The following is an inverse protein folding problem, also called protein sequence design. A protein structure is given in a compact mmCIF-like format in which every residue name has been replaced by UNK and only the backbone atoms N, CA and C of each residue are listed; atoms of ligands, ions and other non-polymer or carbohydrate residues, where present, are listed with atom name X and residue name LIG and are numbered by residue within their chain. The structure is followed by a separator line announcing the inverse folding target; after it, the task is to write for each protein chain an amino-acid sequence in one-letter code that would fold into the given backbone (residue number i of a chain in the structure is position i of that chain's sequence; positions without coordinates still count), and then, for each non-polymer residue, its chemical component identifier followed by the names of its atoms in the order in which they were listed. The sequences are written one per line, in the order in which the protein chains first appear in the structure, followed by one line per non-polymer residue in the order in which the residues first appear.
data_IF_636074783365
#
_entry.id   IF_636074783365
#
_cell.length_a   1.000
_cell.length_b   1.000
_cell.length_c   1.000
_cell.angle_alpha   90.00
_cell.angle_beta   90.00
_cell.angle_gamma   90.00
#
_symmetry.space_group_name_H-M   'P 1'
#
loop_
_entity.id
_entity.type
_entity.pdbx_description
1 polymer ?
#
# COMPACT_ATOMS: atom_id res chain seq x y z
N UNK A 1 8.29 -0.02 -6.15
CA UNK A 1 7.19 -0.85 -5.03
C UNK A 1 6.13 -0.62 -5.98
N UNK A 2 5.07 -1.87 -6.10
CA UNK A 2 3.90 -1.86 -6.51
C UNK A 2 3.13 -2.02 -5.60
N UNK A 3 1.87 -1.38 -5.04
CA UNK A 3 1.16 -1.48 -3.96
C UNK A 3 -0.37 -1.55 -4.55
N UNK A 4 -1.19 -2.56 -3.36
CA UNK A 4 -2.77 -2.40 -3.57
C UNK A 4 -3.40 -2.75 -2.41
N UNK A 5 -4.58 -1.68 -2.39
CA UNK A 5 -5.04 -2.33 -1.07
C UNK A 5 -6.71 -2.78 -1.53
N UNK A 6 -7.48 -2.94 -0.61
CA UNK A 6 -8.86 -3.56 -1.86
C UNK A 6 -9.95 -4.05 -0.08
N UNK A 7 -11.07 -3.10 -0.27
CA UNK A 7 -11.95 -4.01 0.70
C UNK A 7 -13.24 -4.62 -0.11
N UNK A 8 -13.68 -6.19 0.39
CA UNK A 8 -14.61 -6.37 -0.02
C UNK A 8 -16.19 -5.98 0.82
N UNK A 9 -16.95 -4.89 -0.19
CA UNK A 9 -17.89 -4.65 0.88
C UNK A 9 -17.20 -3.23 1.20
N UNK A 10 -17.16 -2.18 1.07
CA UNK A 10 -16.93 -0.54 0.88
C UNK A 10 -17.34 -0.01 1.87
N UNK A 11 -17.30 -0.24 3.34
CA UNK A 11 -16.48 -0.73 3.92
C UNK A 11 -16.81 -2.34 4.55
N UNK A 12 -15.52 -3.30 4.52
CA UNK A 12 -16.00 -4.35 4.65
C UNK A 12 -14.51 -5.30 5.28
N UNK A 13 -13.97 -6.53 5.13
CA UNK A 13 -12.89 -7.21 4.53
C UNK A 13 -11.56 -6.53 4.30
N UNK A 14 -10.66 -6.43 4.61
CA UNK A 14 -9.71 -5.77 3.34
C UNK A 14 -8.41 -6.30 3.93
N UNK A 15 -7.53 -5.86 3.14
CA UNK A 15 -5.87 -6.23 2.64
C UNK A 15 -5.42 -5.43 1.75
N UNK A 16 -3.98 -5.95 1.71
CA UNK A 16 -3.27 -5.22 1.29
C UNK A 16 -2.02 -6.22 0.28
N UNK A 17 -1.46 -5.51 -0.71
CA UNK A 17 -0.79 -6.96 -1.50
C UNK A 17 0.34 -5.54 -2.21
N UNK A 18 1.85 -5.85 -1.37
CA UNK A 18 2.81 -5.22 -1.82
C UNK A 18 3.86 -6.49 -2.91
N UNK A 19 4.16 -5.48 -3.63
CA UNK A 19 5.27 -6.45 -4.98
C UNK A 19 6.58 -5.18 -4.77
N UNK A 20 7.81 -5.79 -4.02
CA UNK A 20 8.96 -4.92 -4.02
C UNK A 20 9.66 -5.63 -5.07
N UNK A 21 9.87 -4.88 -6.59
CA UNK A 21 10.48 -5.99 -7.67
C UNK A 21 11.96 -6.02 -7.55
N UNK A 22 12.31 -4.82 -7.05
CA UNK A 22 14.42 -4.59 -7.01
C UNK A 22 14.31 -5.84 -6.17
N UNK A 23 13.95 -6.15 -4.56
CA UNK A 23 14.17 -6.93 -3.92
C UNK A 23 13.55 -8.40 -4.03
N UNK A 24 12.76 -8.44 -5.22
CA UNK A 24 12.12 -9.74 -5.40
C UNK A 24 11.33 -9.88 -4.12
N UNK A 25 10.63 -9.37 -3.46
CA UNK A 25 9.82 -9.54 -2.19
C UNK A 25 8.50 -9.40 -2.37
N UNK A 26 7.52 -10.23 -2.16
CA UNK A 26 6.25 -9.37 -2.72
C UNK A 26 4.93 -10.25 -1.36
N UNK A 27 4.24 -9.84 -1.08
CA UNK A 27 3.41 -10.82 0.01
C UNK A 27 1.98 -9.64 -0.07
N UNK A 28 0.76 -10.74 0.62
CA UNK A 28 -0.27 -10.02 1.19
C UNK A 28 -0.63 -10.10 2.26
N UNK A 29 -1.50 -9.24 3.18
CA UNK A 29 -1.62 -9.12 4.47
C UNK A 29 -3.48 -8.44 4.27
N UNK A 30 -3.82 -9.94 5.44
CA UNK A 30 -5.78 -9.14 6.19
C UNK A 30 -5.37 -8.44 6.57
N UNK A 31 -5.69 -6.56 6.98
CA UNK A 31 -5.83 -6.11 7.54
C UNK A 31 -7.36 -5.70 8.40
N UNK A 32 -8.41 -6.14 8.40
CA UNK A 32 -9.54 -6.16 9.29
C UNK A 32 -10.68 -5.31 8.45
N UNK A 33 -11.63 -4.64 9.13
CA UNK A 33 -12.49 -4.34 8.71
C UNK A 33 -11.88 -2.68 8.26
N UNK A 34 -11.96 -2.50 6.71
CA UNK A 34 -11.57 -0.64 6.03
C UNK A 34 -12.13 -0.82 5.20
N UNK A 35 -12.38 0.57 4.63
CA UNK A 35 -12.77 0.90 3.44
C UNK A 35 -11.19 0.79 2.26
N UNK A 36 -11.83 1.25 1.05
CA UNK A 36 -10.74 0.82 -0.08
C UNK A 36 -9.23 1.65 0.29
N UNK A 37 -10.10 2.91 0.04
CA UNK A 37 -9.04 4.59 0.45
C UNK A 37 -7.75 3.45 1.54
N UNK A 38 -8.79 3.56 2.68
CA UNK A 38 -7.71 3.18 4.03
C UNK A 38 -6.89 2.03 3.47
N UNK A 39 -7.12 1.00 2.83
CA UNK A 39 -6.68 -0.41 2.35
C UNK A 39 -5.07 0.07 1.97
N UNK A 40 -5.70 0.58 0.77
CA UNK A 40 -4.12 1.62 -0.42
C UNK A 40 -3.85 2.63 0.81
N UNK A 41 -3.87 3.19 1.64
CA UNK A 41 -2.74 4.37 1.98
C UNK A 41 -2.11 2.97 3.16
N UNK A 42 -2.54 1.74 3.67
CA UNK A 42 -2.06 0.81 4.49
C UNK A 42 -1.05 0.11 3.39
N UNK A 43 -0.98 -0.13 2.75
CA UNK A 43 -0.35 -1.11 1.35
C UNK A 43 0.69 0.11 1.36
N UNK A 44 0.66 1.41 0.97
CA UNK A 44 1.95 2.16 0.77
C UNK A 44 2.51 2.37 1.92
N UNK A 45 2.47 2.29 3.45
CA UNK A 45 2.82 2.76 4.97
C UNK A 45 3.85 0.99 4.85
N UNK A 46 2.70 -0.21 4.63
CA UNK A 46 3.77 -1.55 4.84
C UNK A 46 4.91 -1.67 4.22
N UNK A 47 4.71 -1.02 2.84
CA UNK A 47 5.56 -1.58 1.67
C UNK A 47 6.44 -0.80 2.25
N UNK A 48 6.68 0.87 2.53
CA UNK A 48 7.60 1.30 2.76
C UNK A 48 8.51 1.23 3.83
N UNK A 49 8.02 0.50 5.24
CA UNK A 49 8.46 -0.15 6.15
C UNK A 49 9.49 -1.27 6.07
N UNK A 50 8.63 -2.28 5.13
CA UNK A 50 9.27 -3.56 4.59
C UNK A 50 10.43 -3.35 4.10
N UNK A 51 10.88 -1.82 2.74
CA UNK A 51 11.87 -1.64 2.20
C UNK A 51 13.06 -1.35 3.02
N UNK A 52 12.36 -0.30 4.16
CA UNK A 52 13.61 -0.27 5.61
C UNK A 52 13.77 -0.84 6.06
N UNK A 53 13.23 -2.59 6.29
CA UNK A 53 13.63 -3.13 7.13
C UNK A 53 14.76 -4.51 6.52
N UNK A 54 14.49 -4.77 5.20
CA UNK A 54 15.26 -5.41 4.27
C UNK A 54 16.62 -4.81 3.70
N UNK A 55 16.69 -3.52 3.33
CA UNK A 55 17.61 -3.07 3.24
C UNK A 55 18.65 -2.68 4.18
N UNK A 56 17.97 -1.68 5.18
CA UNK A 56 18.15 -1.30 6.14
C UNK A 56 18.25 0.03 6.80
N UNK A 57 18.06 1.11 7.69
CA UNK A 57 17.98 2.54 8.02
C UNK A 57 18.75 3.29 6.87
N UNK A 58 20.29 2.68 6.95
CA UNK A 58 21.36 3.52 6.62
C UNK A 58 21.41 3.68 4.96
N UNK A 59 20.91 2.60 4.53
CA UNK A 59 20.98 1.94 3.00
C UNK A 59 19.79 2.47 2.47
N UNK A 60 18.39 3.02 3.29
CA UNK A 60 17.39 3.29 2.79
C UNK A 60 17.75 5.00 2.02
N UNK A 61 18.83 5.22 3.26
CA UNK A 61 18.39 6.81 2.59
C UNK A 61 19.14 7.62 1.45
N UNK A 62 19.75 6.21 0.42
CA UNK A 62 20.51 6.42 -0.68
C UNK A 62 19.65 5.66 -1.19
N UNK A 63 18.34 5.28 -1.24
CA UNK A 63 17.39 4.94 -2.01
C UNK A 63 16.13 6.43 -2.92
N UNK A 64 16.40 5.71 -4.38
CA UNK A 64 15.15 6.37 -4.49
C UNK A 64 13.91 5.39 -4.78
N UNK A 65 12.91 5.65 -3.98
CA UNK A 65 11.60 4.80 -3.96
C UNK A 65 10.48 5.40 -5.03
N UNK A 66 10.32 4.40 -6.10
CA UNK A 66 8.87 4.62 -7.01
C UNK A 66 7.34 3.70 -6.86
N UNK A 67 7.05 4.31 -6.20
CA UNK A 67 5.95 3.91 -5.61
C UNK A 67 4.26 3.48 -6.93
N UNK A 68 3.90 2.71 -7.38
CA UNK A 68 3.26 2.63 -8.26
C UNK A 68 2.01 1.96 -7.79
N UNK A 69 0.74 2.62 -8.03
CA UNK A 69 -0.56 2.01 -7.70
C UNK A 69 -1.78 2.44 -8.42
N UNK A 70 -2.64 2.04 -8.41
CA UNK A 70 -3.60 2.01 -9.09
C UNK A 70 -4.80 2.68 -9.23
N UNK A 71 -4.75 3.34 -7.73
CA UNK A 71 -5.64 4.25 -7.27
C UNK A 71 -5.21 5.73 -7.66
N UNK A 72 -6.17 6.48 -8.57
CA UNK A 72 -5.87 7.72 -9.22
C UNK A 72 -6.09 8.94 -8.26
N UNK A 73 -7.02 8.42 -6.99
CA UNK A 73 -7.25 9.51 -6.08
C UNK A 73 -6.47 9.72 -5.18
N UNK A 74 -5.93 8.59 -4.55
CA UNK A 74 -4.53 8.26 -3.64
C UNK A 74 -3.25 8.91 -4.33
N UNK A 75 -2.71 8.74 -5.28
CA UNK A 75 -1.93 9.34 -6.13
C UNK A 75 -2.12 10.85 -6.40
N UNK A 76 -2.78 11.37 -6.23
CA UNK A 76 -3.49 13.01 -6.74
C UNK A 76 -3.02 13.72 -5.00
N UNK A 77 -4.33 12.91 -4.00
CA UNK A 77 -3.99 13.21 -3.04
C UNK A 77 -2.35 13.18 -2.12
N UNK A 78 -1.60 12.17 -2.35
CA UNK A 78 0.47 12.29 -2.30
C UNK A 78 0.80 13.00 -3.08
N UNK A 79 0.08 13.36 -4.59
CA UNK A 79 0.85 14.49 -4.91
C UNK A 79 0.56 16.05 -4.92
N UNK A 80 0.05 16.28 -3.85
CA UNK A 80 -0.80 17.65 -3.30
C UNK A 80 -1.98 18.15 -4.30
N UNK A 81 -2.35 16.96 -5.22
CA UNK A 81 -3.51 17.86 -6.55
C UNK A 81 -4.74 17.58 -5.67
N UNK A 82 -5.38 16.90 -4.48
CA UNK A 82 -6.28 16.96 -4.13
C UNK A 82 -6.01 17.23 -2.52
N UNK A 83 -7.30 17.99 -2.10
CA UNK A 83 -7.30 18.27 -0.32
C UNK A 83 -7.70 16.79 0.25
N UNK A 84 -7.01 16.71 2.03
CA UNK A 84 -7.56 15.75 2.74
C UNK A 84 -8.47 15.85 3.46
N UNK A 85 -9.54 15.73 3.41
CA UNK A 85 -10.86 15.98 4.08
C UNK A 85 -10.90 15.30 4.79
N UNK A 86 -10.60 13.86 5.16
CA UNK A 86 -10.91 12.84 5.56
C UNK A 86 -9.79 12.45 7.01
N UNK A 87 -10.09 12.79 8.55
CA UNK A 87 -9.31 12.52 9.72
C UNK A 87 -8.29 11.61 9.39
N UNK A 88 -9.01 10.27 8.98
CA UNK A 88 -8.22 8.79 9.44
C UNK A 88 -6.94 9.13 8.27
N UNK A 89 -7.43 9.92 6.53
CA UNK A 89 -6.68 10.23 5.53
C UNK A 89 -5.51 10.92 5.69
N UNK A 90 -5.57 11.79 6.56
CA UNK A 90 -5.05 12.75 6.99
C UNK A 90 -4.16 12.08 8.21
N UNK A 91 -4.36 11.28 8.70
CA UNK A 91 -3.14 10.22 9.73
C UNK A 91 -2.54 9.75 8.50
N UNK A 92 -2.90 9.40 8.04
CA UNK A 92 -2.23 8.07 7.39
C UNK A 92 -0.93 8.87 5.95
N UNK A 93 -1.53 9.91 5.49
CA UNK A 93 -0.69 11.02 5.23
C UNK A 93 0.26 11.48 5.71
N UNK A 94 0.29 12.17 6.84
CA UNK A 94 1.33 12.17 8.16
C UNK A 94 2.50 10.92 8.70
N UNK A 95 1.82 9.52 8.43
CA UNK A 95 2.66 8.87 8.36
C UNK A 95 3.57 8.64 7.16
N UNK A 96 2.85 8.94 6.33
CA UNK A 96 3.97 8.94 4.73
C UNK A 96 4.86 9.60 4.90
N UNK A 97 4.20 10.73 4.72
CA UNK A 97 5.29 11.85 4.76
C UNK A 97 6.47 11.55 6.22
N UNK A 98 6.40 11.47 7.46
CA UNK A 98 7.39 10.67 8.25
C UNK A 98 8.17 9.75 7.39
N UNK A 99 7.47 8.36 6.67
CA UNK A 99 8.46 7.71 6.30
C UNK A 99 9.39 7.98 5.47
N UNK A 100 8.75 8.71 3.94
CA UNK A 100 9.69 9.79 2.62
C UNK A 100 11.17 10.23 3.72
N UNK A 101 11.16 10.52 4.81
CA UNK A 101 12.24 11.01 5.11
C UNK A 101 13.55 10.33 5.29
N UNK A 102 12.70 9.38 5.40
CA UNK A 102 13.71 7.54 6.27
C UNK A 102 14.65 7.62 4.00
N UNK A 103 13.85 7.84 3.27
CA UNK A 103 14.77 7.83 2.06
C UNK A 103 15.35 8.74 1.48
N UNK A 104 16.29 8.44 -0.09
CA UNK A 104 16.77 9.68 -0.38
C UNK A 104 15.64 10.35 -1.11
N UNK A 105 14.34 9.94 -2.19
CA UNK A 105 12.98 10.45 -2.41
C UNK A 105 12.25 8.90 -3.02
N UNK A 106 10.95 9.76 -2.65
CA UNK A 106 9.98 8.83 -2.94
C UNK A 106 8.81 9.50 -3.98
N UNK A 107 8.64 8.87 -4.87
CA UNK A 107 7.71 9.47 -5.87
C UNK A 107 6.39 8.34 -5.43
N UNK A 108 5.33 9.04 -6.12
CA UNK A 108 3.70 8.29 -6.17
C UNK A 108 3.44 8.29 -7.96
N UNK A 109 3.40 7.35 -8.64
CA UNK A 109 2.92 7.23 -10.26
C UNK A 109 1.83 6.22 -9.99
N UNK A 110 0.90 6.94 -10.88
CA UNK A 110 -0.34 6.21 -11.24
C UNK A 110 0.02 5.59 -12.07
N UNK A 111 -0.57 4.19 -12.52
CA UNK A 111 -0.73 3.01 -13.43
C UNK A 111 -1.88 2.42 -13.35
N UNK A 112 -2.16 2.00 -14.97
CA UNK A 112 -3.13 1.42 -14.73
C UNK A 112 -3.50 0.13 -14.19
N UNK A 113 -4.73 -0.29 -13.55
CA UNK A 113 -4.90 -1.53 -12.86
C UNK A 113 -4.24 -2.97 -13.89
N UNK A 114 -4.06 -2.95 -15.06
CA UNK A 114 -3.41 -4.17 -16.01
C UNK A 114 -2.07 -4.30 -15.52
N UNK A 115 -1.07 -3.34 -15.42
CA UNK A 115 0.26 -2.94 -14.51
C UNK A 115 0.43 -3.41 -13.43
N UNK A 116 -0.84 -3.31 -12.64
CA UNK A 116 -0.67 -3.96 -11.16
C UNK A 116 -1.27 -5.47 -10.23
N UNK A 117 -1.00 -5.86 -11.76
CA UNK A 117 -1.88 -7.38 -11.31
C UNK A 117 -1.28 -8.52 -10.27
N UNK A 118 0.25 -8.11 -9.82
CA UNK A 118 0.81 -8.72 -8.60
C UNK A 118 0.01 -8.60 -7.57
N UNK A 119 -0.02 -7.01 -7.37
CA UNK A 119 -0.01 -6.51 -6.09
C UNK A 119 -1.82 -6.76 -5.97
N UNK A 120 -2.45 -6.92 -7.27
CA UNK A 120 -4.38 -7.33 -7.14
C UNK A 120 -4.33 -8.46 -6.86
N UNK A 121 -3.68 -9.67 -7.22
CA UNK A 121 -3.71 -10.82 -6.69
C UNK A 121 -3.38 -11.26 -5.65
N UNK A 122 -2.19 -10.19 -4.99
CA UNK A 122 -1.69 -10.77 -3.34
C UNK A 122 -2.86 -10.27 -2.58
N UNK A 123 -3.59 -9.24 -2.37
CA UNK A 123 -4.59 -8.66 -1.88
C UNK A 123 -6.30 -9.58 -2.28
N UNK A 124 -6.34 -10.13 -2.91
CA UNK A 124 -7.09 -11.23 -3.34
C UNK A 124 -7.19 -12.20 -2.61
N UNK A 125 -5.90 -13.04 -2.47
CA UNK A 125 -5.60 -14.00 -2.12
C UNK A 125 -5.78 -14.07 -0.33
N UNK A 126 -5.06 -12.72 0.25
CA UNK A 126 -5.35 -12.39 1.80
C UNK A 126 -6.72 -12.86 2.10
N UNK A 127 -7.63 -12.17 0.93
CA UNK A 127 -9.15 -11.41 1.61
C UNK A 127 -9.76 -13.65 1.13
N UNK A 128 -9.28 -13.94 0.12
CA UNK A 128 -9.46 -15.22 0.30
C UNK A 128 -9.98 -16.83 1.23
N UNK A 129 -8.12 -16.64 1.47
CA UNK A 129 -7.65 -17.27 2.59
C UNK A 129 -8.61 -16.95 4.07
N UNK A 130 -8.76 -15.60 4.26
CA UNK A 130 -9.44 -15.26 5.19
C UNK A 130 -10.89 -15.90 5.44
N UNK A 131 -11.68 -15.43 4.10
CA UNK A 131 -12.92 -16.04 4.14
C UNK A 131 -12.76 -17.70 4.28
N UNK A 132 -12.08 -18.24 3.76
CA UNK A 132 -11.69 -20.07 4.07
C UNK A 132 -11.37 -20.16 5.70
N UNK A 133 -10.50 -19.67 6.62
CA UNK A 133 -10.51 -19.55 7.61
C UNK A 133 -12.41 -19.29 8.13
N UNK A 134 -12.71 -18.96 8.11
CA UNK A 134 -14.17 -18.23 8.70
C UNK A 134 -14.90 -19.24 8.33
N UNK A 135 -14.68 -20.23 7.23
CA UNK A 135 -15.65 -21.27 6.78
C UNK A 135 -15.70 -22.52 7.81
N UNK A 136 -14.20 -22.80 8.08
CA UNK A 136 -13.35 -23.80 9.12
C UNK A 136 -13.78 -23.86 10.62
N UNK A 137 -14.33 -22.61 10.65
CA UNK A 137 -14.97 -22.45 12.47
C UNK A 137 -16.78 -22.32 12.21
#
# INVERSE_FOLDING_TARGET
MFSDGGARNNPGPAAIGVYIETLNHKYGEYIGEATNNVAEYAALISGLKKIKQLVGKDKSRQYEIECRLDSELVVKQLNHEYKLKEEYIQKNFIEIWNLMLDFKNVIFKHIPREQNKVADALVNQALDEKEKQKKLL
#
